data_IF_954690765491
#
_entry.id   IF_954690765491
#
_cell.length_a   1.000
_cell.length_b   1.000
_cell.length_c   1.000
_cell.angle_alpha   90.00
_cell.angle_beta   90.00
_cell.angle_gamma   90.00
#
_symmetry.space_group_name_H-M   'P 1'
#
loop_
_entity.id
_entity.type
_entity.pdbx_description
1 polymer ?
#
# COMPACT_ATOMS: atom_id res chain seq x y z
N UNK A 1 64.25 13.05 -22.46
CA UNK A 1 63.66 11.86 -23.19
C UNK A 1 61.90 11.65 -23.15
N UNK A 2 61.27 11.92 -23.86
CA UNK A 2 59.76 11.59 -24.13
C UNK A 2 58.91 12.02 -23.21
N UNK A 3 58.18 13.02 -24.11
CA UNK A 3 56.44 13.33 -24.04
C UNK A 3 56.14 12.23 -24.60
N UNK A 4 54.46 11.86 -25.54
CA UNK A 4 53.71 12.40 -24.65
C UNK A 4 52.32 11.74 -24.43
N UNK A 5 50.94 12.46 -24.16
CA UNK A 5 49.30 11.99 -24.77
C UNK A 5 48.72 11.20 -23.84
N UNK A 6 47.73 11.09 -23.42
CA UNK A 6 46.22 11.39 -23.91
C UNK A 6 45.26 12.46 -23.43
N UNK A 7 44.48 13.83 -24.03
CA UNK A 7 43.25 14.18 -23.66
C UNK A 7 42.41 13.63 -23.63
N UNK A 8 40.96 13.95 -22.83
CA UNK A 8 39.83 14.15 -23.22
C UNK A 8 38.66 14.96 -22.74
N UNK A 9 38.02 15.82 -23.31
CA UNK A 9 36.62 16.63 -22.35
C UNK A 9 35.68 15.63 -22.09
N UNK A 10 35.08 16.14 -20.98
CA UNK A 10 33.82 16.41 -21.24
C UNK A 10 33.05 16.85 -19.23
N UNK A 11 32.26 17.95 -19.40
CA UNK A 11 31.72 18.47 -18.23
C UNK A 11 30.13 18.22 -18.56
N UNK A 12 29.83 17.33 -17.74
CA UNK A 12 28.18 16.87 -17.65
C UNK A 12 27.37 16.46 -16.39
N UNK A 13 26.80 17.81 -16.26
CA UNK A 13 25.09 17.75 -15.79
C UNK A 13 24.90 17.88 -14.35
N UNK A 14 25.88 17.10 -13.45
CA UNK A 14 25.46 17.11 -11.99
C UNK A 14 25.24 18.46 -11.19
N UNK A 15 25.48 19.67 -11.41
CA UNK A 15 25.72 20.46 -10.50
C UNK A 15 24.69 21.62 -11.05
N UNK A 16 23.80 21.22 -11.71
CA UNK A 16 22.30 22.08 -11.95
C UNK A 16 20.87 21.62 -10.77
N UNK A 17 21.23 20.42 -10.20
CA UNK A 17 20.26 20.02 -9.89
C UNK A 17 19.86 20.86 -8.15
N UNK A 18 20.69 21.16 -7.28
CA UNK A 18 20.83 21.41 -6.15
C UNK A 18 21.17 22.98 -5.76
N UNK A 19 20.75 23.52 -6.57
CA UNK A 19 20.00 25.39 -6.15
C UNK A 19 18.97 25.47 -6.87
N UNK A 20 17.90 26.07 -5.56
CA UNK A 20 16.60 26.60 -6.31
C UNK A 20 15.70 25.79 -5.57
N UNK A 21 14.84 25.85 -4.36
CA UNK A 21 14.33 27.46 -4.25
C UNK A 21 13.06 27.47 -3.95
N UNK A 22 12.32 27.87 -3.17
CA UNK A 22 11.21 27.98 -2.32
C UNK A 22 9.75 28.06 -3.20
N UNK A 23 8.77 27.37 -3.76
CA UNK A 23 7.19 27.18 -3.76
C UNK A 23 6.26 26.32 -3.79
N UNK A 24 6.00 26.13 -2.74
CA UNK A 24 3.95 25.71 -2.72
C UNK A 24 3.57 24.80 -3.60
N UNK A 25 3.01 24.08 -2.80
CA UNK A 25 1.66 23.49 -4.12
C UNK A 25 1.68 21.48 -4.39
N UNK A 26 0.35 21.37 -3.67
CA UNK A 26 0.27 19.72 -3.37
C UNK A 26 0.41 18.92 -4.99
N UNK A 27 0.50 17.56 -4.90
CA UNK A 27 0.23 16.66 -6.22
C UNK A 27 -1.41 16.36 -6.13
N UNK A 28 -2.04 17.08 -6.71
CA UNK A 28 -3.24 16.63 -6.99
C UNK A 28 -3.76 17.27 -8.55
N UNK A 29 -3.05 17.85 -9.12
CA UNK A 29 -3.36 18.50 -10.48
C UNK A 29 -2.62 17.69 -11.83
N UNK A 30 -2.22 16.41 -12.07
CA UNK A 30 -2.08 15.52 -12.86
C UNK A 30 -2.69 14.41 -13.03
N UNK A 31 -4.03 14.88 -13.40
CA UNK A 31 -4.67 13.89 -14.66
C UNK A 31 -5.26 14.71 -16.14
N UNK A 32 -4.83 13.85 -17.16
CA UNK A 32 -5.86 14.32 -18.28
C UNK A 32 -7.25 14.68 -18.49
N UNK A 33 -7.39 15.53 -18.46
CA UNK A 33 -8.97 16.21 -18.88
C UNK A 33 -9.39 15.90 -20.57
N UNK A 34 -10.11 14.99 -20.29
CA UNK A 34 -11.10 14.65 -21.99
C UNK A 34 -11.53 15.72 -22.11
N UNK A 35 -11.60 15.99 -23.47
CA UNK A 35 -12.88 16.71 -24.02
C UNK A 35 -13.50 15.82 -24.52
N UNK A 36 -14.91 16.21 -24.18
CA UNK A 36 -16.10 17.08 -24.64
C UNK A 36 -16.92 16.91 -25.95
N UNK A 37 -17.80 16.48 -25.61
CA UNK A 37 -19.32 16.39 -26.51
C UNK A 37 -20.08 16.12 -25.78
N UNK A 38 -21.33 17.37 -26.44
CA UNK A 38 -22.84 17.80 -25.69
C UNK A 38 -23.86 16.70 -26.22
N UNK A 39 -24.62 16.72 -24.97
CA UNK A 39 -26.30 16.34 -24.87
C UNK A 39 -26.84 16.85 -25.77
N UNK A 40 -28.17 16.20 -26.24
CA UNK A 40 -29.43 17.04 -25.36
C UNK A 40 -30.51 15.74 -25.46
N UNK A 41 -31.23 15.66 -24.40
CA UNK A 41 -32.43 15.58 -24.41
C UNK A 41 -33.49 14.17 -24.53
N UNK A 42 -34.32 13.38 -23.75
CA UNK A 42 -35.44 13.46 -23.54
C UNK A 42 -36.67 14.50 -23.64
N UNK A 43 -37.83 13.38 -23.61
CA UNK A 43 -38.96 13.86 -23.11
C UNK A 43 -39.64 12.85 -22.52
N UNK A 44 -40.42 13.04 -21.67
CA UNK A 44 -40.92 12.08 -21.00
C UNK A 44 -42.25 12.73 -20.51
N UNK A 45 -43.57 11.43 -19.96
CA UNK A 45 -44.78 11.52 -19.57
C UNK A 45 -45.82 11.80 -20.54
N UNK A 46 -47.50 11.14 -20.43
CA UNK A 46 -47.93 10.49 -19.43
C UNK A 46 -49.44 10.53 -20.17
N UNK A 47 -50.53 9.83 -19.37
CA UNK A 47 -51.05 8.53 -19.08
C UNK A 47 -52.50 8.13 -19.71
N UNK A 48 -53.01 6.72 -18.58
CA UNK A 48 -54.75 6.45 -18.82
C UNK A 48 -55.32 5.27 -19.96
N UNK A 49 -55.83 4.47 -19.20
CA UNK A 49 -57.08 3.73 -19.07
C UNK A 49 -57.72 2.86 -20.72
N UNK A 50 -58.18 1.77 -20.08
CA UNK A 50 -59.61 1.04 -20.37
C UNK A 50 -60.23 0.47 -21.48
N UNK A 51 -60.92 -0.65 -21.10
CA UNK A 51 -61.84 -1.19 -22.21
C UNK A 51 -61.83 -2.47 -23.40
N UNK A 52 -62.02 -3.18 -22.73
CA UNK A 52 -62.88 -4.27 -23.67
C UNK A 52 -63.60 -4.35 -24.59
N UNK A 53 -63.46 -5.62 -25.80
CA UNK A 53 -64.37 -6.32 -26.24
C UNK A 53 -64.19 -7.29 -27.28
N UNK A 54 -64.13 -8.84 -27.17
CA UNK A 54 -64.88 -9.29 -27.61
C UNK A 54 -64.87 -9.37 -29.14
N UNK A 55 -64.66 -10.82 -29.37
CA UNK A 55 -65.12 -11.37 -30.65
C UNK A 55 -66.34 -11.29 -31.07
N UNK A 56 -67.33 -11.90 -32.30
CA UNK A 56 -66.64 -12.70 -33.19
C UNK A 56 -67.48 -12.69 -34.28
N UNK A 57 -67.36 -13.51 -35.46
CA UNK A 57 -68.61 -14.06 -36.61
C UNK A 57 -67.74 -13.99 -37.95
N UNK A 58 -67.54 -14.93 -38.75
CA UNK A 58 -67.74 -15.78 -39.77
C UNK A 58 -68.09 -15.21 -40.86
N UNK A 59 -67.69 -15.78 -42.12
CA UNK A 59 -68.40 -16.45 -43.38
C UNK A 59 -67.41 -17.44 -44.44
N UNK A 60 -67.75 -18.49 -45.12
CA UNK A 60 -66.97 -19.35 -45.71
C UNK A 60 -67.01 -18.78 -47.20
N UNK A 61 -65.72 -19.05 -47.83
CA UNK A 61 -66.38 -20.15 -49.04
C UNK A 61 -65.22 -20.91 -49.60
N UNK A 62 -65.20 -22.01 -49.75
CA UNK A 62 -64.04 -22.59 -50.91
C UNK A 62 -64.77 -22.83 -52.22
N UNK A 63 -64.43 -22.99 -53.66
CA UNK A 63 -64.40 -24.35 -53.84
C UNK A 63 -63.33 -24.61 -55.00
N UNK A 64 -63.56 -25.74 -55.50
CA UNK A 64 -62.26 -26.82 -55.64
C UNK A 64 -62.09 -26.46 -57.08
N UNK A 65 -60.99 -26.63 -57.86
CA UNK A 65 -60.91 -27.75 -58.97
C UNK A 65 -59.58 -27.12 -59.98
N UNK A 66 -58.47 -28.39 -59.74
CA UNK A 66 -58.12 -29.03 -60.92
C UNK A 66 -57.15 -28.07 -61.52
N UNK A 67 -55.55 -28.12 -61.89
CA UNK A 67 -55.21 -28.68 -62.94
C UNK A 67 -54.46 -28.28 -64.05
N UNK A 68 -53.12 -28.54 -64.49
CA UNK A 68 -52.63 -28.07 -65.36
C UNK A 68 -51.33 -26.82 -65.90
N UNK A 69 -49.67 -26.98 -65.52
CA UNK A 69 -49.12 -27.89 -66.45
C UNK A 69 -48.38 -26.83 -67.34
N UNK A 70 -47.30 -27.04 -67.63
CA UNK A 70 -46.40 -26.21 -68.52
C UNK A 70 -45.61 -25.16 -68.19
N UNK A 71 -44.52 -24.97 -68.49
CA UNK A 71 -43.11 -25.86 -68.97
C UNK A 71 -42.21 -25.51 -68.66
N UNK A 72 -40.80 -25.29 -68.26
CA UNK A 72 -39.97 -26.96 -68.74
C UNK A 72 -38.45 -26.68 -68.77
N UNK A 73 -38.07 -27.55 -67.89
CA UNK A 73 -36.86 -27.75 -67.90
C UNK A 73 -36.51 -29.07 -68.90
N UNK A 74 -36.74 -29.12 -70.03
CA UNK A 74 -36.53 -30.05 -71.28
C UNK A 74 -34.36 -31.03 -70.81
N UNK A 75 -34.69 -32.12 -70.92
CA UNK A 75 -33.90 -32.78 -71.27
C UNK A 75 -32.17 -32.94 -70.69
N UNK A 76 -31.94 -32.73 -69.63
CA UNK A 76 -30.78 -33.87 -69.18
C UNK A 76 -30.46 -34.95 -68.55
N UNK A 77 -30.56 -35.74 -69.52
CA UNK A 77 -30.62 -37.47 -69.09
C UNK A 77 -29.30 -37.95 -68.31
N UNK A 78 -28.93 -36.72 -67.67
CA UNK A 78 -28.05 -36.79 -66.81
C UNK A 78 -28.03 -36.81 -65.43
N UNK A 79 -29.04 -35.93 -64.81
CA UNK A 79 -29.20 -35.39 -63.99
C UNK A 79 -29.08 -36.43 -62.66
N UNK A 80 -30.23 -37.96 -62.72
CA UNK A 80 -29.81 -38.57 -61.39
C UNK A 80 -28.40 -39.07 -61.12
N UNK A 81 -27.50 -39.56 -61.68
CA UNK A 81 -25.91 -39.92 -62.12
C UNK A 81 -25.10 -38.46 -61.24
N UNK A 82 -25.40 -36.93 -61.90
CA UNK A 82 -24.73 -35.59 -61.03
C UNK A 82 -25.22 -35.49 -59.53
N UNK A 83 -26.64 -35.86 -59.19
CA UNK A 83 -27.10 -35.44 -58.13
C UNK A 83 -26.79 -36.43 -57.02
N UNK A 84 -26.39 -38.00 -57.51
CA UNK A 84 -25.45 -39.44 -56.90
C UNK A 84 -24.29 -38.50 -56.77
N UNK A 85 -23.78 -38.47 -57.63
CA UNK A 85 -21.94 -37.50 -57.56
C UNK A 85 -21.94 -36.86 -56.74
N UNK A 86 -22.81 -35.54 -56.75
CA UNK A 86 -22.73 -34.40 -55.85
C UNK A 86 -22.63 -34.76 -54.50
N UNK A 87 -23.94 -35.65 -54.38
CA UNK A 87 -23.92 -36.63 -52.79
C UNK A 87 -22.83 -37.28 -52.12
N UNK A 88 -22.09 -37.58 -53.42
CA UNK A 88 -21.09 -38.80 -53.06
C UNK A 88 -20.13 -37.63 -52.88
N UNK A 89 -19.62 -37.08 -53.58
CA UNK A 89 -18.18 -35.86 -53.38
C UNK A 89 -18.07 -35.38 -52.03
N UNK A 90 -19.53 -34.69 -51.50
CA UNK A 90 -20.29 -33.90 -50.59
C UNK A 90 -19.74 -34.65 -49.27
N UNK A 91 -20.36 -36.11 -49.43
CA UNK A 91 -20.24 -37.29 -48.48
C UNK A 91 -19.10 -37.91 -47.87
N UNK A 92 -17.81 -37.43 -49.18
CA UNK A 92 -16.19 -38.08 -49.08
C UNK A 92 -15.67 -37.01 -48.38
N UNK A 93 -15.60 -35.46 -48.89
CA UNK A 93 -15.38 -34.31 -48.50
C UNK A 93 -15.63 -34.59 -46.78
N UNK A 94 -17.28 -34.00 -46.61
CA UNK A 94 -17.09 -34.54 -45.01
C UNK A 94 -16.53 -35.29 -44.47
N UNK A 95 -16.43 -36.92 -45.01
CA UNK A 95 -15.70 -37.88 -43.84
C UNK A 95 -14.27 -37.51 -43.72
N UNK A 96 -13.98 -37.22 -45.14
CA UNK A 96 -12.42 -36.52 -44.61
C UNK A 96 -12.11 -35.31 -44.07
N UNK A 97 -13.22 -34.21 -43.88
CA UNK A 97 -13.03 -33.23 -42.76
C UNK A 97 -13.19 -33.88 -41.53
N UNK A 98 -14.07 -34.93 -41.14
CA UNK A 98 -13.98 -35.41 -39.72
C UNK A 98 -12.93 -36.19 -39.49
N UNK A 99 -12.67 -37.06 -40.56
CA UNK A 99 -10.95 -37.30 -40.31
C UNK A 99 -9.75 -36.53 -39.93
N UNK A 100 -9.34 -35.64 -40.75
CA UNK A 100 -8.39 -34.42 -40.32
C UNK A 100 -9.23 -34.12 -38.75
N UNK A 101 -10.16 -33.80 -38.83
CA UNK A 101 -10.53 -33.02 -37.57
C UNK A 101 -10.33 -34.18 -36.53
N UNK A 102 -10.70 -35.34 -36.49
CA UNK A 102 -10.30 -36.58 -35.30
C UNK A 102 -8.80 -36.33 -34.88
N UNK A 103 -7.84 -36.40 -36.50
CA UNK A 103 -6.66 -36.73 -36.24
C UNK A 103 -5.79 -35.38 -35.51
N UNK A 104 -6.52 -34.22 -35.78
CA UNK A 104 -6.19 -33.14 -35.41
C UNK A 104 -6.77 -33.12 -33.19
N UNK A 105 -7.84 -33.81 -33.68
CA UNK A 105 -8.16 -33.96 -31.67
C UNK A 105 -7.42 -35.21 -31.11
N UNK A 106 -6.74 -36.04 -31.75
CA UNK A 106 -6.10 -36.88 -31.33
C UNK A 106 -4.86 -36.43 -30.99
N UNK A 107 -3.90 -35.22 -31.97
CA UNK A 107 -2.98 -34.84 -32.13
C UNK A 107 -2.76 -33.75 -30.79
N UNK A 108 -4.09 -32.99 -30.61
CA UNK A 108 -4.22 -32.25 -29.55
C UNK A 108 -3.75 -32.51 -27.91
N UNK A 109 -4.05 -33.72 -28.42
CA UNK A 109 -3.42 -34.63 -26.55
C UNK A 109 -2.01 -34.72 -26.76
N UNK A 110 -0.95 -34.70 -28.27
CA UNK A 110 0.32 -35.08 -28.10
C UNK A 110 0.88 -33.42 -28.38
N UNK A 111 0.63 -32.73 -29.37
CA UNK A 111 0.88 -31.18 -28.85
C UNK A 111 0.40 -30.47 -27.07
N UNK A 112 1.30 -31.20 -26.56
CA UNK A 112 1.11 -30.47 -25.05
C UNK A 112 0.71 -29.08 -24.54
N UNK A 113 -0.80 -28.35 -25.60
CA UNK A 113 -1.36 -27.05 -24.84
C UNK A 113 -1.80 -27.77 -24.09
N UNK A 114 -1.27 -28.68 -22.82
CA UNK A 114 -1.37 -28.69 -21.60
C UNK A 114 -2.27 -27.58 -20.89
N UNK A 115 -3.85 -27.69 -21.45
CA UNK A 115 -4.09 -26.17 -20.67
C UNK A 115 -4.20 -26.18 -19.25
N UNK A 116 -3.29 -27.39 -18.04
CA UNK A 116 -2.83 -27.89 -16.91
C UNK A 116 -1.65 -27.14 -16.92
N UNK A 117 -0.42 -26.61 -17.97
CA UNK A 117 1.02 -26.38 -17.57
C UNK A 117 0.65 -24.98 -17.65
N UNK A 118 -0.64 -24.38 -18.36
CA UNK A 118 -0.62 -22.69 -17.91
C UNK A 118 -1.12 -22.57 -16.49
N UNK A 119 -2.18 -23.59 -16.14
CA UNK A 119 -3.12 -23.54 -15.25
C UNK A 119 -2.25 -23.64 -13.95
N UNK A 120 -1.13 -24.97 -14.15
CA UNK A 120 -1.05 -25.04 -12.87
C UNK A 120 0.45 -24.15 -12.42
N UNK A 121 1.42 -23.63 -13.43
CA UNK A 121 2.21 -22.26 -13.00
C UNK A 121 1.52 -20.88 -13.06
N UNK A 122 0.43 -20.93 -13.58
CA UNK A 122 -0.05 -19.18 -13.67
C UNK A 122 -1.46 -18.99 -12.55
N UNK A 123 -2.51 -20.00 -12.39
CA UNK A 123 -3.35 -20.39 -11.38
C UNK A 123 -2.58 -20.42 -9.87
N UNK A 124 -2.18 -21.76 -10.26
CA UNK A 124 -1.53 -22.34 -9.38
C UNK A 124 0.00 -21.20 -8.15
N UNK A 125 0.41 -20.47 -9.18
CA UNK A 125 1.25 -19.50 -9.10
C UNK A 125 1.09 -18.58 -8.49
N UNK A 126 0.22 -17.80 -8.74
CA UNK A 126 -0.66 -16.68 -8.24
C UNK A 126 -1.59 -17.24 -6.86
N UNK A 127 -2.03 -18.06 -7.15
CA UNK A 127 -2.73 -18.59 -5.44
C UNK A 127 -1.56 -18.17 -4.35
N UNK A 128 -0.62 -19.25 -4.68
CA UNK A 128 0.84 -19.61 -4.10
C UNK A 128 1.09 -18.30 -3.19
N UNK A 129 1.52 -17.12 -4.70
CA UNK A 129 2.19 -16.13 -4.40
C UNK A 129 1.26 -15.12 -3.76
N UNK A 130 -0.16 -15.28 -3.34
CA UNK A 130 -0.98 -14.22 -2.47
C UNK A 130 -0.90 -14.93 -1.15
N UNK A 131 -0.82 -16.30 -0.84
CA UNK A 131 -0.19 -17.45 0.62
C UNK A 131 0.88 -16.11 1.32
N UNK A 132 1.51 -16.40 0.08
CA UNK A 132 3.24 -16.49 0.48
C UNK A 132 2.91 -14.37 1.13
N UNK A 133 2.47 -13.82 0.41
CA UNK A 133 2.69 -12.39 0.78
C UNK A 133 1.66 -12.30 1.98
N UNK A 134 0.52 -13.17 2.36
CA UNK A 134 -0.25 -12.58 3.42
C UNK A 134 0.74 -13.47 4.70
N UNK A 135 1.37 -14.44 4.22
CA UNK A 135 2.59 -14.44 5.12
C UNK A 135 3.88 -14.25 5.38
N UNK A 136 4.05 -12.88 4.72
CA UNK A 136 5.19 -11.95 4.92
C UNK A 136 5.48 -11.13 6.05
N UNK A 137 6.66 -10.46 6.52
CA UNK A 137 6.89 -10.10 7.72
C UNK A 137 7.10 -8.28 6.82
N UNK A 138 7.15 -6.95 7.55
CA UNK A 138 7.69 -5.69 7.39
C UNK A 138 8.76 -5.88 8.13
N UNK A 139 9.73 -5.88 8.07
CA UNK A 139 11.43 -5.80 9.30
C UNK A 139 11.81 -4.25 9.07
N UNK A 140 11.51 -3.29 9.77
CA UNK A 140 11.85 -1.87 10.13
C UNK A 140 12.46 -1.20 10.72
N UNK A 141 13.41 -0.25 11.02
CA UNK A 141 13.67 0.11 12.26
C UNK A 141 12.70 1.75 12.23
N UNK A 142 12.34 2.01 12.93
CA UNK A 142 11.18 3.25 13.37
C UNK A 142 12.45 4.17 14.45
N UNK A 143 12.63 5.02 13.58
CA UNK A 143 13.35 6.52 14.72
C UNK A 143 12.22 7.23 15.80
N UNK A 144 12.45 6.61 17.00
CA UNK A 144 11.27 7.24 17.86
C UNK A 144 11.85 8.44 18.81
N UNK A 145 11.60 9.70 18.63
CA UNK A 145 12.11 10.66 19.30
C UNK A 145 11.21 11.47 19.91
N UNK A 146 11.82 11.40 21.52
CA UNK A 146 10.93 11.63 22.49
C UNK A 146 11.42 11.88 23.39
N UNK A 147 10.42 13.36 24.29
CA UNK A 147 11.56 13.93 25.22
C UNK A 147 10.74 13.15 26.60
N UNK A 148 11.89 12.78 27.40
CA UNK A 148 11.30 12.14 28.72
C UNK A 148 11.40 13.44 29.85
N UNK A 149 11.12 13.08 30.79
CA UNK A 149 11.21 14.27 32.18
C UNK A 149 12.20 13.59 32.91
N UNK A 150 13.16 13.95 33.25
CA UNK A 150 14.03 13.52 34.13
C UNK A 150 13.88 14.38 35.43
N UNK A 151 13.40 14.21 36.78
CA UNK A 151 13.34 14.24 37.56
C UNK A 151 15.00 13.50 39.14
N UNK A 152 15.65 14.46 39.49
CA UNK A 152 16.33 13.51 40.29
C UNK A 152 17.11 15.24 41.18
N UNK A 153 17.49 14.40 42.46
CA UNK A 153 17.54 15.43 43.01
C UNK A 153 19.37 15.58 43.07
N UNK A 154 19.98 16.89 43.27
CA UNK A 154 21.33 16.91 43.21
C UNK A 154 21.74 16.94 44.43
N UNK A 155 22.76 16.58 44.89
CA UNK A 155 23.17 17.05 46.64
C UNK A 155 24.56 17.32 46.34
N UNK A 156 24.28 18.66 46.82
CA UNK A 156 25.82 19.53 46.52
C UNK A 156 26.46 19.80 48.17
N UNK A 157 27.51 19.47 48.41
CA UNK A 157 28.43 18.94 49.69
C UNK A 157 29.84 20.03 49.03
N UNK A 158 30.29 20.84 49.79
CA UNK A 158 31.90 21.12 49.56
C UNK A 158 31.88 22.60 50.08
N UNK A 159 33.25 23.25 50.06
CA UNK A 159 33.64 24.63 50.45
C UNK A 159 32.92 25.44 49.32
N UNK A 160 32.48 26.40 49.78
CA UNK A 160 32.06 27.48 48.90
C UNK A 160 32.15 28.76 49.72
N UNK A 161 32.24 30.13 48.46
CA UNK A 161 32.40 31.28 49.38
C UNK A 161 31.09 32.43 49.07
N UNK A 162 29.96 32.28 50.24
CA UNK A 162 28.52 33.18 49.83
C UNK A 162 28.82 34.60 50.16
N UNK A 163 27.93 35.55 49.30
CA UNK A 163 28.37 36.74 49.45
C UNK A 163 27.10 37.15 49.97
N UNK A 164 27.03 37.85 51.30
CA UNK A 164 26.12 38.78 51.97
C UNK A 164 25.32 39.71 51.11
N UNK A 165 24.30 39.04 50.79
CA UNK A 165 23.16 40.37 50.04
C UNK A 165 22.26 41.66 50.17
N UNK A 166 23.02 41.50 52.48
CA UNK A 166 22.66 42.12 53.35
C UNK A 166 23.37 42.41 54.85
N UNK A 167 22.91 43.39 54.96
CA UNK A 167 23.94 43.72 56.96
C UNK A 167 23.25 42.42 57.40
N UNK A 168 24.30 42.04 58.36
CA UNK A 168 24.00 41.03 59.26
C UNK A 168 24.29 41.12 60.39
N UNK A 169 23.34 41.52 61.22
CA UNK A 169 23.96 41.81 63.12
C UNK A 169 24.31 40.37 63.45
N UNK A 170 25.19 40.40 64.23
CA UNK A 170 25.89 39.42 65.12
C UNK A 170 25.60 39.68 66.16
N UNK A 171 24.51 39.33 67.45
CA UNK A 171 24.89 40.06 68.92
C UNK A 171 25.26 38.88 69.58
N UNK A 172 25.92 39.78 70.69
CA UNK A 172 26.43 39.17 72.04
C UNK A 172 28.15 38.14 71.09
N UNK A 173 28.40 38.31 69.99
CA UNK A 173 29.66 38.55 69.82
C UNK A 173 31.16 38.83 71.21
N UNK A 174 31.93 37.65 71.77
CA UNK A 174 33.07 37.92 72.36
C UNK A 174 33.99 38.47 71.44
N UNK A 175 34.58 39.91 71.44
CA UNK A 175 35.68 40.61 70.80
C UNK A 175 36.98 40.74 71.69
N UNK A 176 37.77 40.32 71.34
CA UNK A 176 39.24 40.44 72.32
C UNK A 176 39.58 41.61 71.18
N UNK A 177 39.71 42.94 71.47
CA UNK A 177 40.66 44.58 71.23
C UNK A 177 41.68 44.51 71.65
N UNK A 178 42.98 44.54 71.06
CA UNK A 178 44.79 44.88 71.40
C UNK A 178 44.92 46.60 70.88
N UNK A 179 44.37 47.29 71.51
CA UNK A 179 45.10 48.46 70.56
C UNK A 179 45.96 49.38 71.39
N UNK A 180 46.57 49.98 71.62
CA UNK A 180 47.74 50.63 72.06
C UNK A 180 47.50 50.78 73.10
N UNK A 181 48.01 50.42 74.12
CA UNK A 181 47.48 50.80 75.69
C UNK A 181 46.01 49.99 76.27
N UNK A 182 45.17 49.66 75.81
CA UNK A 182 43.85 48.88 76.07
C UNK A 182 43.88 47.98 75.55
N UNK A 183 43.63 46.50 76.98
CA UNK A 183 43.66 45.59 75.86
C UNK A 183 41.86 44.94 76.75
N UNK A 184 40.87 44.81 75.80
CA UNK A 184 39.98 44.76 76.32
C UNK A 184 39.27 42.72 75.76
N UNK A 185 39.37 41.72 76.98
CA UNK A 185 38.99 40.66 76.74
C UNK A 185 37.92 40.40 76.97
N UNK A 186 37.47 39.68 75.84
CA UNK A 186 36.01 38.68 76.24
C UNK A 186 34.84 39.78 76.32
N UNK A 187 35.07 40.94 75.79
CA UNK A 187 33.81 41.67 75.70
C UNK A 187 32.85 41.63 74.82
N UNK A 188 31.58 41.47 75.32
CA UNK A 188 29.73 41.39 74.40
C UNK A 188 30.34 42.53 73.71
N UNK A 189 30.17 42.35 72.33
CA UNK A 189 29.66 43.45 71.15
C UNK A 189 28.28 42.72 69.88
N UNK A 190 27.76 43.54 69.86
CA UNK A 190 27.16 43.52 68.70
C UNK A 190 27.82 43.77 67.77
N UNK A 191 28.04 43.27 66.63
CA UNK A 191 29.01 43.43 65.23
C UNK A 191 27.55 43.63 64.20
N UNK A 192 28.25 44.44 63.18
CA UNK A 192 27.34 44.04 61.82
C UNK A 192 28.25 43.87 60.75
N UNK A 193 28.47 42.96 60.51
CA UNK A 193 28.61 42.08 58.99
C UNK A 193 27.87 43.08 57.70
N UNK A 194 28.85 43.84 56.99
CA UNK A 194 28.67 44.94 55.96
C UNK A 194 27.96 43.52 54.69
N UNK A 195 26.90 44.05 53.92
CA UNK A 195 26.63 43.53 52.57
C UNK A 195 27.87 43.71 51.95
N UNK A 196 28.25 42.23 51.28
CA UNK A 196 29.52 42.16 50.03
C UNK A 196 30.41 41.68 50.82
N UNK A 197 30.26 41.10 52.14
CA UNK A 197 31.12 40.34 52.45
C UNK A 197 31.00 38.95 52.34
N UNK A 198 32.30 38.94 52.40
CA UNK A 198 32.50 36.74 51.66
C UNK A 198 32.72 36.31 52.63
N UNK A 199 31.92 35.03 52.78
CA UNK A 199 31.72 34.36 54.00
C UNK A 199 32.13 32.66 53.43
N UNK A 200 33.36 32.86 53.45
CA UNK A 200 33.76 31.25 53.80
C UNK A 200 32.96 29.61 54.20
N UNK A 201 31.86 29.00 53.71
CA UNK A 201 31.30 28.18 54.81
C UNK A 201 31.42 26.62 53.99
N UNK A 202 31.31 25.64 54.67
CA UNK A 202 30.83 24.15 54.17
C UNK A 202 29.25 24.04 53.69
N UNK A 203 29.38 23.75 52.51
CA UNK A 203 28.12 23.34 52.61
C UNK A 203 27.91 21.89 52.48
N UNK A 204 26.96 21.48 53.50
CA UNK A 204 26.68 20.05 53.61
C UNK A 204 24.91 20.05 53.29
N UNK A 205 24.99 18.64 52.64
CA UNK A 205 23.39 18.05 52.06
C UNK A 205 22.38 19.52 51.37
N UNK A 206 23.10 20.12 50.28
CA UNK A 206 22.25 20.58 49.95
C UNK A 206 21.67 20.20 49.07
N UNK A 207 20.36 19.95 48.88
CA UNK A 207 19.48 19.29 48.20
C UNK A 207 18.91 20.22 47.39
N UNK A 208 19.44 20.18 45.84
CA UNK A 208 18.50 20.71 44.96
C UNK A 208 18.00 19.96 43.71
N UNK A 209 16.32 19.67 43.73
CA UNK A 209 15.78 19.56 43.03
C UNK A 209 16.40 19.74 41.59
N UNK A 210 16.45 19.02 40.09
CA UNK A 210 16.33 19.32 39.25
C UNK A 210 15.05 18.47 38.10
N UNK A 211 14.30 19.90 37.52
CA UNK A 211 13.61 18.75 36.61
C UNK A 211 13.94 19.44 34.95
N UNK A 212 14.20 18.41 34.15
CA UNK A 212 14.87 19.00 33.58
C UNK A 212 13.97 18.12 32.03
N UNK A 213 13.63 18.24 31.20
CA UNK A 213 13.64 17.25 30.13
C UNK A 213 14.39 17.11 28.84
N UNK A 214 15.02 15.64 28.68
CA UNK A 214 16.21 15.29 27.85
C UNK A 214 15.58 14.23 26.55
N UNK A 215 15.81 14.86 25.49
CA UNK A 215 15.45 14.45 24.32
C UNK A 215 16.25 12.92 24.00
N UNK A 216 15.20 11.88 23.87
CA UNK A 216 15.59 10.16 24.19
C UNK A 216 15.29 10.14 22.47
N UNK A 217 16.46 9.54 21.91
CA UNK A 217 16.60 9.28 20.13
C UNK A 217 16.59 7.82 20.29
N UNK A 218 15.64 6.77 20.03
CA UNK A 218 15.62 5.36 20.17
C UNK A 218 14.90 4.49 18.94
N UNK A 219 16.34 4.41 18.16
CA UNK A 219 15.53 3.24 16.88
C UNK A 219 15.14 2.05 17.25
N UNK A 220 13.89 1.94 17.38
CA UNK A 220 13.10 0.59 17.72
C UNK A 220 13.01 -0.68 16.09
N UNK A 221 13.37 -1.41 16.11
CA UNK A 221 13.38 -2.63 15.06
C UNK A 221 11.70 -3.40 15.53
N UNK A 222 11.41 -3.37 14.41
CA UNK A 222 9.87 -3.52 14.62
C UNK A 222 9.30 -4.72 13.71
N UNK A 223 9.05 -5.82 13.72
CA UNK A 223 8.39 -6.96 12.86
C UNK A 223 7.39 -7.41 12.40
N UNK A 224 6.51 -6.91 11.71
CA UNK A 224 5.22 -6.76 11.52
C UNK A 224 4.53 -7.70 10.58
N UNK A 225 3.67 -8.94 11.08
CA UNK A 225 3.34 -9.65 10.07
C UNK A 225 2.24 -9.21 9.14
N UNK A 226 2.04 -9.66 8.18
CA UNK A 226 1.37 -8.91 7.46
C UNK A 226 -0.11 -9.36 7.82
N UNK A 227 -0.93 -10.45 8.06
CA UNK A 227 -1.84 -10.98 8.22
C UNK A 227 -2.80 -10.70 9.61
N UNK A 228 -1.29 -9.73 10.28
CA UNK A 228 -2.10 -8.60 11.16
C UNK A 228 -2.15 -6.98 10.73
N UNK A 229 -2.01 -6.98 9.34
CA UNK A 229 -2.07 -5.87 9.01
C UNK A 229 -3.18 -5.94 8.49
N UNK A 230 -3.70 -4.73 7.75
CA UNK A 230 -4.84 -4.00 6.77
C UNK A 230 -4.67 -4.57 5.44
N UNK A 231 -3.40 -5.03 5.09
CA UNK A 231 -3.09 -5.36 4.14
C UNK A 231 -3.52 -7.19 3.83
N UNK A 232 -3.85 -8.05 5.10
CA UNK A 232 -4.54 -9.27 5.28
C UNK A 232 -5.83 -8.98 4.64
N UNK A 233 -6.46 -8.31 4.59
CA UNK A 233 -8.15 -8.09 3.78
C UNK A 233 -7.87 -8.67 2.38
N UNK A 234 -6.91 -7.61 1.76
CA UNK A 234 -6.62 -7.61 0.24
C UNK A 234 -6.37 -9.05 -0.28
N UNK A 235 -5.33 -9.39 0.75
CA UNK A 235 -4.65 -11.00 0.00
C UNK A 235 -5.57 -11.67 0.37
N UNK A 236 -6.00 -12.11 1.12
CA UNK A 236 -7.45 -13.14 1.34
C UNK A 236 -8.54 -12.90 0.63
N UNK A 237 -8.62 -11.20 0.22
CA UNK A 237 -9.90 -11.42 -0.91
C UNK A 237 -9.38 -11.93 -2.01
N UNK A 238 -8.33 -11.28 -2.52
CA UNK A 238 -7.62 -12.10 -4.19
C UNK A 238 -7.27 -13.46 -3.73
N UNK A 239 -7.01 -14.23 -2.96
CA UNK A 239 -6.57 -15.35 -2.97
C UNK A 239 -8.91 -16.33 -2.72
N UNK A 240 -9.15 -15.76 -2.54
CA UNK A 240 -10.83 -15.95 -2.22
C UNK A 240 -11.24 -15.84 -3.92
N UNK A 241 -11.05 -15.34 -4.32
CA UNK A 241 -11.08 -14.88 -6.40
C UNK A 241 -10.89 -15.83 -7.13
N UNK A 242 -8.96 -16.06 -6.78
CA UNK A 242 -8.69 -17.30 -7.29
C UNK A 242 -9.52 -18.99 -7.17
N UNK A 243 -9.18 -18.86 -5.54
CA UNK A 243 -9.49 -20.24 -5.24
C UNK A 243 -10.51 -21.29 -5.98
N UNK A 244 -11.61 -20.60 -6.39
CA UNK A 244 -12.63 -21.75 -7.01
C UNK A 244 -12.72 -22.11 -8.68
N UNK A 245 -11.09 -21.22 -9.11
CA UNK A 245 -11.12 -21.35 -10.39
C UNK A 245 -9.82 -22.25 -10.13
N UNK A 246 -9.09 -22.01 -9.43
CA UNK A 246 -7.90 -22.95 -8.72
C UNK A 246 -8.35 -24.83 -8.52
N UNK A 247 -9.39 -24.90 -7.96
CA UNK A 247 -10.27 -26.27 -7.82
C UNK A 247 -11.05 -27.10 -8.50
N UNK A 248 -11.33 -26.03 -9.90
CA UNK A 248 -11.64 -26.53 -10.72
C UNK A 248 -11.18 -27.50 -11.59
N UNK A 249 -9.94 -26.86 -11.63
CA UNK A 249 -8.48 -27.74 -12.54
C UNK A 249 -8.00 -28.60 -11.30
N UNK A 250 -7.11 -28.18 -10.35
CA UNK A 250 -6.80 -29.17 -9.34
C UNK A 250 -7.93 -29.56 -8.66
N UNK A 251 -8.05 -31.23 -8.61
CA UNK A 251 -9.25 -31.36 -7.33
C UNK A 251 -8.56 -31.56 -6.05
N UNK A 252 -7.02 -31.53 -5.99
CA UNK A 252 -6.26 -31.92 -4.30
C UNK A 252 -5.48 -31.36 -4.35
N UNK A 253 -5.54 -29.73 -3.73
CA UNK A 253 -4.03 -29.01 -3.58
C UNK A 253 -3.77 -29.15 -2.05
N UNK A 254 -2.30 -29.11 -1.32
CA UNK A 254 -2.32 -28.66 -0.46
C UNK A 254 -1.29 -27.60 -0.37
N UNK A 255 -1.58 -26.41 -0.18
CA UNK A 255 -0.65 -25.33 0.12
C UNK A 255 -0.60 -25.10 1.85
N UNK A 256 0.93 -25.27 2.17
CA UNK A 256 1.17 -25.14 3.48
C UNK A 256 0.15 -26.04 4.26
N UNK A 257 0.32 -27.29 3.87
CA UNK A 257 -0.54 -28.13 4.82
C UNK A 257 -1.55 -28.49 4.78
N UNK A 258 -2.55 -27.64 4.39
CA UNK A 258 -3.95 -27.21 4.20
C UNK A 258 -4.63 -27.67 2.92
N UNK A 259 -5.43 -28.44 2.68
CA UNK A 259 -6.30 -28.89 1.49
C UNK A 259 -7.21 -27.59 1.40
N UNK A 260 -6.59 -27.01 0.17
CA UNK A 260 -7.46 -25.73 -0.23
C UNK A 260 -8.51 -26.11 -1.31
N UNK A 261 -8.51 -27.57 -1.65
CA UNK A 261 -9.37 -27.98 -2.67
C UNK A 261 -9.81 -29.29 -1.93
N UNK A 262 -11.18 -29.18 -0.95
CA UNK A 262 -11.95 -30.02 -0.34
C UNK A 262 -12.79 -30.99 -1.62
#
# INVERSE_FOLDING_TARGET
MSQPESNQNEPSKMKKLISGGEKESSPISRLPRGAGGSVPKTPAAQPKTEATKLSPVVAKAKPKTKSATGSGFEGYKFLPAFWTIASAMSFIVNIVLVIVLAVLLQNFKAVGVTVTGLTDHLLGGLYTNFVKMDQAHITTTIPVSKEIPVQFTLNVSGPTNVTLSQDVPISGALVTVNTGGLNINNARANIVLPQGTVLPIIIQNLSVPVDQKVLAELDVAVDIPLNQTDLHEPFVGLQKVVEPFYCLVEQQVFVNGVNVCP
#
